data_IF_364852692976
#
_entry.id   IF_364852692976
#
_cell.length_a   1.000
_cell.length_b   1.000
_cell.length_c   1.000
_cell.angle_alpha   90.00
_cell.angle_beta   90.00
_cell.angle_gamma   90.00
#
_symmetry.space_group_name_H-M   'P 1'
#
loop_
_entity.id
_entity.type
_entity.pdbx_description
1 polymer ?
#
# COMPACT_ATOMS: atom_id res chain seq x y z
N UNK A 1 -6.45 -6.71 2.48
CA UNK A 1 -5.16 -7.54 2.63
C UNK A 1 -4.36 -7.35 0.87
N UNK A 2 -2.99 -7.21 1.27
CA UNK A 2 -2.70 -7.35 -0.30
C UNK A 2 -2.62 -8.15 -1.18
N UNK A 3 -3.49 -8.46 -2.60
CA UNK A 3 -3.88 -9.09 -3.10
C UNK A 3 -4.18 -8.05 -4.31
N UNK A 4 -4.27 -8.99 -5.39
CA UNK A 4 -4.53 -8.50 -7.30
C UNK A 4 -5.65 -8.19 -7.09
N UNK A 5 -6.62 -8.57 -6.22
CA UNK A 5 -8.38 -8.59 -6.56
C UNK A 5 -8.52 -7.12 -5.80
N UNK A 6 -7.83 -7.10 -4.51
CA UNK A 6 -7.75 -5.67 -3.57
C UNK A 6 -7.70 -4.44 -4.49
N UNK A 7 -6.41 -4.78 -4.98
CA UNK A 7 -5.48 -3.68 -5.90
C UNK A 7 -6.33 -3.67 -7.46
N UNK A 8 -7.00 -4.30 -8.20
CA UNK A 8 -7.99 -4.06 -8.94
C UNK A 8 -9.12 -3.26 -8.76
N UNK A 9 -9.70 -3.61 -7.84
CA UNK A 9 -11.25 -2.73 -7.03
C UNK A 9 -10.63 -1.49 -6.56
N UNK A 10 -9.56 -0.93 -6.37
CA UNK A 10 -9.15 0.06 -5.81
C UNK A 10 -8.85 0.71 -7.16
N UNK A 11 -8.19 0.59 -8.01
CA UNK A 11 -8.05 0.63 -9.28
C UNK A 11 -9.52 1.34 -10.53
N UNK A 12 -10.04 0.32 -9.84
CA UNK A 12 -11.53 0.72 -10.65
C UNK A 12 -12.22 1.49 -10.10
N UNK A 13 -12.06 2.18 -8.35
CA UNK A 13 -12.63 3.47 -8.09
C UNK A 13 -11.76 4.86 -8.80
N UNK A 14 -10.45 4.21 -8.91
CA UNK A 14 -9.39 5.87 -9.08
C UNK A 14 -9.93 6.37 -10.70
N UNK A 15 -9.93 5.23 -11.44
CA UNK A 15 -9.74 5.17 -13.34
C UNK A 15 -10.77 6.56 -13.48
N UNK A 16 -12.07 6.47 -12.95
CA UNK A 16 -13.05 7.64 -13.59
C UNK A 16 -12.49 8.40 -12.84
N UNK A 17 -11.84 9.29 -11.78
CA UNK A 17 -11.86 10.15 -11.15
C UNK A 17 -10.66 11.11 -11.56
N UNK A 18 -9.94 10.74 -13.07
CA UNK A 18 -9.24 11.76 -13.82
C UNK A 18 -7.62 11.95 -13.07
N UNK A 19 -7.27 11.45 -11.82
CA UNK A 19 -5.94 11.49 -11.35
C UNK A 19 -5.07 10.59 -12.09
N UNK A 20 -3.65 10.95 -12.20
CA UNK A 20 -2.50 10.90 -12.61
C UNK A 20 -1.66 10.38 -12.09
N UNK A 21 -1.33 10.80 -10.63
CA UNK A 21 -0.21 10.38 -10.04
C UNK A 21 -0.62 9.52 -8.72
N UNK A 22 -0.66 8.38 -8.37
CA UNK A 22 -0.58 7.54 -7.25
C UNK A 22 0.77 7.00 -6.78
N UNK A 23 0.84 7.33 -5.48
CA UNK A 23 1.64 6.86 -4.18
C UNK A 23 1.16 5.49 -3.88
N UNK A 24 1.86 4.21 -3.89
CA UNK A 24 1.93 3.16 -3.29
C UNK A 24 3.02 3.48 -1.92
N UNK A 25 2.09 3.38 -0.90
CA UNK A 25 3.05 3.12 0.81
C UNK A 25 3.21 1.56 1.26
N UNK A 26 4.52 0.97 1.21
CA UNK A 26 4.30 -0.45 1.88
C UNK A 26 4.22 -0.23 3.02
N UNK A 27 3.31 -0.98 4.00
CA UNK A 27 3.48 -1.18 5.39
C UNK A 27 4.63 -1.22 5.80
N UNK A 28 4.46 -0.32 6.98
CA UNK A 28 6.00 -0.90 7.77
C UNK A 28 5.47 -0.58 9.30
N UNK A 29 6.64 -1.21 10.00
CA UNK A 29 6.24 -1.40 11.72
C UNK A 29 6.78 0.10 12.59
N UNK A 30 7.40 0.78 12.11
CA UNK A 30 8.21 2.13 12.57
C UNK A 30 6.98 2.75 13.57
N UNK A 31 5.44 2.21 13.35
CA UNK A 31 4.88 3.14 14.23
C UNK A 31 4.41 2.22 15.38
N UNK A 32 5.17 0.84 16.17
CA UNK A 32 4.78 0.15 17.14
C UNK A 32 5.64 1.01 18.07
N UNK A 33 6.35 1.82 18.50
CA UNK A 33 6.87 1.99 19.67
C UNK A 33 6.37 3.24 20.13
N UNK A 34 5.66 4.20 19.55
CA UNK A 34 4.34 4.91 20.01
C UNK A 34 3.76 4.52 20.39
N UNK A 35 2.84 3.11 20.14
CA UNK A 35 1.75 2.65 20.56
C UNK A 35 2.17 2.02 22.22
N UNK A 36 3.32 1.27 22.18
CA UNK A 36 3.86 1.29 23.27
C UNK A 36 4.28 2.16 24.10
N UNK A 37 4.63 3.37 24.21
CA UNK A 37 4.18 4.32 24.72
C UNK A 37 3.39 5.12 25.48
N UNK A 38 1.75 4.80 24.54
CA UNK A 38 0.81 5.41 25.33
C UNK A 38 0.15 4.19 26.07
N UNK A 39 0.51 3.44 25.98
CA UNK A 39 0.19 1.73 26.99
C UNK A 39 -0.77 1.06 25.80
N UNK A 40 -0.88 1.48 24.42
CA UNK A 40 -1.57 0.85 23.76
C UNK A 40 -1.32 -0.27 22.87
N UNK A 41 -2.04 -1.52 22.88
CA UNK A 41 -1.74 -2.85 22.00
C UNK A 41 -1.71 -2.44 20.68
N UNK A 42 -0.45 -2.85 20.81
CA UNK A 42 -0.13 -2.79 18.79
C UNK A 42 -0.56 -3.97 17.96
N UNK A 43 -1.79 -4.06 17.02
CA UNK A 43 -2.35 -5.54 17.04
C UNK A 43 -1.70 -5.70 15.69
N UNK A 44 -1.29 -5.14 15.00
CA UNK A 44 -0.20 -5.33 13.88
C UNK A 44 1.25 -6.37 13.61
N UNK A 45 1.34 -6.56 15.11
CA UNK A 45 2.89 -6.92 15.01
C UNK A 45 3.21 -8.23 14.48
N UNK A 46 2.44 -8.89 13.84
CA UNK A 46 2.59 -10.14 13.48
C UNK A 46 2.68 -10.07 11.59
N UNK A 47 2.19 -8.27 11.28
CA UNK A 47 1.75 -8.33 10.14
C UNK A 47 3.00 -8.13 9.32
N UNK A 48 4.17 -8.86 8.35
CA UNK A 48 4.99 -8.60 7.87
C UNK A 48 4.66 -7.43 6.78
N UNK A 49 6.16 -6.36 6.93
CA UNK A 49 6.18 -5.36 5.44
C UNK A 49 5.62 -6.80 4.26
N UNK A 50 5.44 -5.86 2.91
CA UNK A 50 5.47 -6.78 1.84
C UNK A 50 6.42 -6.64 1.64
N UNK A 51 7.10 -7.92 0.45
CA UNK A 51 8.04 -7.80 0.02
C UNK A 51 8.22 -6.89 -0.77
N UNK A 52 9.64 -6.58 -1.54
CA UNK A 52 9.88 -6.09 -2.82
C UNK A 52 8.80 -6.15 -4.05
N UNK A 53 9.35 -7.55 -4.31
CA UNK A 53 8.63 -8.14 -5.66
C UNK A 53 7.09 -7.86 -5.58
N UNK A 54 6.05 -7.75 -3.97
CA UNK A 54 4.99 -8.07 -3.97
C UNK A 54 4.44 -6.52 -4.30
N UNK A 55 5.23 -5.31 -3.99
CA UNK A 55 5.20 -3.99 -4.01
C UNK A 55 5.83 -3.76 -5.74
N UNK A 56 6.65 -4.50 -6.47
CA UNK A 56 6.66 -3.69 -7.66
C UNK A 56 5.30 -4.37 -8.42
N UNK A 57 4.64 -5.84 -7.98
CA UNK A 57 3.54 -6.51 -8.95
C UNK A 57 2.28 -5.40 -8.76
N UNK A 58 2.10 -4.84 -7.78
CA UNK A 58 0.98 -3.59 -7.35
C UNK A 58 1.43 -2.64 -8.32
N UNK A 59 2.78 -2.20 -8.43
CA UNK A 59 3.30 -0.92 -9.06
C UNK A 59 2.67 -1.26 -10.68
N UNK A 60 3.13 -2.19 -10.93
CA UNK A 60 3.08 -2.91 -12.55
C UNK A 60 1.20 -2.75 -12.97
N UNK A 61 0.70 -3.12 -11.84
CA UNK A 61 -0.81 -3.04 -11.95
C UNK A 61 -1.53 -1.83 -12.72
N UNK A 62 -1.00 -0.51 -11.65
CA UNK A 62 -1.04 0.75 -11.58
C UNK A 62 -0.66 1.22 -12.84
N UNK A 63 0.37 1.24 -13.29
CA UNK A 63 1.23 1.33 -14.18
C UNK A 63 0.51 0.82 -15.48
N UNK A 64 -0.65 -0.42 -15.41
CA UNK A 64 -0.74 -0.70 -16.93
C UNK A 64 -1.85 -0.19 -17.34
N UNK A 65 -2.86 0.09 -15.70
CA UNK A 65 -3.80 1.19 -15.85
C UNK A 65 -3.80 2.89 -15.96
N UNK A 66 -2.38 2.98 -16.48
CA UNK A 66 -2.40 4.73 -16.95
C UNK A 66 -1.86 5.47 -15.69
N UNK A 67 -1.65 5.08 -14.62
CA UNK A 67 -1.15 5.66 -13.50
C UNK A 67 0.62 5.88 -13.52
N UNK A 68 0.83 7.26 -13.24
CA UNK A 68 1.98 7.53 -12.73
C UNK A 68 2.07 7.38 -11.49
N UNK A 69 3.40 5.74 -10.93
CA UNK A 69 3.34 5.56 -9.89
C UNK A 69 4.36 6.10 -9.01
N UNK A 70 4.65 5.94 -7.80
CA UNK A 70 5.85 6.54 -6.75
C UNK A 70 5.68 5.10 -5.58
N UNK A 71 6.73 4.76 -5.61
CA UNK A 71 6.54 3.95 -4.10
C UNK A 71 7.56 4.85 -2.94
N UNK A 72 6.86 4.53 -2.04
CA UNK A 72 7.17 5.68 -0.94
C UNK A 72 6.47 7.21 -1.22
N UNK A 73 6.69 8.05 -0.23
CA UNK A 73 6.43 9.84 -0.18
C UNK A 73 7.94 10.01 0.61
#
# INVERSE_FOLDING_TARGET
TLSRENMQQALDVLIPLNIRQIHLLPFHQYGEPKYRLLGKTWSMKEVSAPSSADVATMREMAERAGFQVTVGG
#
